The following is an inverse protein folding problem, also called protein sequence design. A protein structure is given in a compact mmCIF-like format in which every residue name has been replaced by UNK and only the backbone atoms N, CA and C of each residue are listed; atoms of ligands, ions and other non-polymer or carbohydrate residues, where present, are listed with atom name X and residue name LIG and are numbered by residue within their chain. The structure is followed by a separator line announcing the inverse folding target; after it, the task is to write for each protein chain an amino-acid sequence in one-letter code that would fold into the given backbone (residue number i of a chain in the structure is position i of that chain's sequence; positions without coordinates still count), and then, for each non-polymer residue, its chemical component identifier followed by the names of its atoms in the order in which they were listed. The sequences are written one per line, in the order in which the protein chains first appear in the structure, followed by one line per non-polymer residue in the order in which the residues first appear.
data_IF_299425459517
#
_entry.id   IF_299425459517
#
_cell.length_a   1.000
_cell.length_b   1.000
_cell.length_c   1.000
_cell.angle_alpha   90.00
_cell.angle_beta   90.00
_cell.angle_gamma   90.00
#
_symmetry.space_group_name_H-M   'P 1'
#
loop_
_entity.id
_entity.type
_entity.pdbx_description
1 polymer ?
#
# COMPACT_ATOMS: atom_id res chain seq x y z
N UNK A 1 -18.83 7.31 19.49
CA UNK A 1 -17.76 5.86 19.54
C UNK A 1 -17.47 6.24 20.99
N UNK A 2 -16.68 7.45 21.50
CA UNK A 2 -16.36 6.89 23.03
C UNK A 2 -17.24 6.50 24.01
N UNK A 3 -18.52 7.01 23.82
CA UNK A 3 -19.48 6.69 24.49
C UNK A 3 -20.05 5.17 24.87
N UNK A 4 -19.53 4.35 23.30
CA UNK A 4 -20.01 3.54 23.06
C UNK A 4 -18.82 2.47 23.46
N UNK A 5 -17.43 2.91 24.02
CA UNK A 5 -15.96 2.32 24.69
C UNK A 5 -16.83 2.48 26.52
N UNK A 6 -16.86 3.37 26.40
CA UNK A 6 -17.35 3.76 28.15
C UNK A 6 -18.30 2.88 28.38
N UNK A 7 -19.84 2.68 28.04
CA UNK A 7 -20.26 1.70 27.87
C UNK A 7 -20.31 0.33 28.23
N UNK A 8 -19.35 -0.12 27.21
CA UNK A 8 -18.19 -1.63 27.47
C UNK A 8 -17.36 -1.50 28.42
N UNK A 9 -16.69 -0.58 28.91
CA UNK A 9 -15.59 -0.85 29.69
C UNK A 9 -16.45 -0.54 30.85
N UNK A 10 -17.19 -0.23 31.25
CA UNK A 10 -17.98 -0.03 32.35
C UNK A 10 -16.90 1.53 33.02
N UNK A 11 -15.94 2.27 32.56
CA UNK A 11 -15.25 3.30 32.65
C UNK A 11 -15.96 4.73 32.10
N UNK A 12 -15.57 5.92 32.79
CA UNK A 12 -15.62 6.91 31.69
C UNK A 12 -14.30 7.72 31.72
N UNK A 13 -14.38 7.93 30.45
CA UNK A 13 -13.03 8.78 29.72
C UNK A 13 -13.23 9.87 29.86
N UNK A 14 -12.06 10.29 30.65
CA UNK A 14 -11.89 11.94 30.95
C UNK A 14 -11.70 12.83 30.17
N UNK A 15 -12.74 13.96 30.34
CA UNK A 15 -12.29 14.58 28.83
C UNK A 15 -11.81 15.41 29.10
N UNK A 16 -10.61 15.12 28.47
CA UNK A 16 -9.30 16.60 28.51
C UNK A 16 -9.70 18.05 27.46
N UNK A 17 -9.92 17.68 26.33
CA UNK A 17 -10.12 19.17 25.66
C UNK A 17 -11.39 18.31 24.23
N UNK A 18 -12.28 19.83 24.22
CA UNK A 18 -12.83 19.49 22.82
C UNK A 18 -12.32 20.58 22.02
N UNK A 19 -12.53 20.01 20.58
CA UNK A 19 -12.27 20.89 19.62
C UNK A 19 -12.90 20.07 18.47
N UNK A 20 -12.65 21.21 17.38
CA UNK A 20 -13.86 21.47 16.47
C UNK A 20 -13.27 20.25 15.32
N UNK A 21 -13.95 19.30 14.73
CA UNK A 21 -13.09 18.73 14.03
C UNK A 21 -12.68 19.08 11.88
N UNK A 22 -13.79 19.74 12.18
CA UNK A 22 -13.62 20.91 10.91
C UNK A 22 -12.21 21.61 10.95
N UNK A 23 -11.86 22.37 11.77
CA UNK A 23 -10.78 22.87 11.87
C UNK A 23 -9.75 22.54 12.06
N UNK A 24 -9.62 21.14 13.00
CA UNK A 24 -8.47 20.20 12.69
C UNK A 24 -8.42 19.74 11.50
N UNK A 25 -9.47 19.29 11.02
CA UNK A 25 -9.00 18.15 9.57
C UNK A 25 -8.16 19.71 8.48
N UNK A 26 -8.78 21.03 8.53
CA UNK A 26 -7.72 21.49 7.93
C UNK A 26 -6.53 22.26 7.99
N UNK A 27 -6.30 22.34 9.44
CA UNK A 27 -4.98 22.38 10.01
C UNK A 27 -3.96 21.00 9.25
N UNK A 28 -4.88 19.91 9.81
CA UNK A 28 -3.84 18.68 9.11
C UNK A 28 -4.16 19.03 7.35
N UNK A 29 -4.44 19.52 6.37
CA UNK A 29 -4.92 19.45 5.35
C UNK A 29 -3.51 20.72 4.89
N UNK A 30 -3.95 21.79 5.76
CA UNK A 30 -2.78 22.81 5.29
C UNK A 30 -1.29 22.34 5.30
N UNK A 31 -1.04 21.68 6.30
CA UNK A 31 0.07 20.95 6.76
C UNK A 31 0.25 19.81 5.73
N UNK A 32 -0.17 18.72 5.19
CA UNK A 32 -0.32 18.16 4.26
C UNK A 32 0.49 18.87 2.51
N UNK A 33 -0.46 20.32 2.45
CA UNK A 33 -0.40 20.99 0.92
C UNK A 33 1.14 21.40 1.43
N UNK A 34 0.99 22.07 2.53
CA UNK A 34 2.80 22.74 3.03
C UNK A 34 4.11 22.32 2.80
N UNK A 35 3.83 20.77 3.37
CA UNK A 35 4.98 19.82 3.62
C UNK A 35 4.90 18.10 3.27
N UNK A 36 3.60 18.16 2.64
CA UNK A 36 3.72 16.83 2.38
C UNK A 36 2.88 16.21 3.25
N UNK A 37 2.92 15.83 4.70
CA UNK A 37 2.89 15.53 5.64
C UNK A 37 1.95 16.36 6.79
N UNK A 38 1.52 15.99 7.55
CA UNK A 38 0.99 14.51 8.48
C UNK A 38 0.47 13.39 7.36
N UNK A 39 1.37 12.04 7.19
CA UNK A 39 0.65 11.14 6.52
C UNK A 39 -1.13 10.57 7.04
N UNK A 40 -1.67 10.27 6.24
CA UNK A 40 -3.03 9.56 6.63
C UNK A 40 -3.61 8.17 7.15
N UNK A 41 -3.14 7.55 8.28
CA UNK A 41 -3.58 6.18 8.50
C UNK A 41 -5.16 5.81 9.26
N UNK A 42 -5.40 5.11 8.35
CA UNK A 42 -7.03 4.65 8.76
C UNK A 42 -7.28 3.47 9.33
N UNK A 43 -6.68 4.00 10.57
CA UNK A 43 -6.61 2.68 11.66
C UNK A 43 -7.80 1.54 12.05
N UNK A 44 -8.86 2.58 11.92
CA UNK A 44 -10.11 1.18 11.52
C UNK A 44 -10.25 0.39 10.46
N UNK A 45 -9.88 0.72 9.29
CA UNK A 45 -9.60 0.26 7.92
C UNK A 45 -8.23 -0.89 8.17
N UNK A 46 -7.40 -0.61 8.74
CA UNK A 46 -6.39 -1.45 8.73
C UNK A 46 -6.39 -2.13 10.08
N UNK A 47 -7.31 -2.25 10.71
CA UNK A 47 -7.61 -3.03 11.77
C UNK A 47 -8.59 -3.81 12.02
N UNK A 48 -9.84 -3.55 10.91
CA UNK A 48 -10.41 -4.86 10.23
C UNK A 48 -9.79 -5.79 9.40
N UNK A 49 -8.36 -5.35 8.66
CA UNK A 49 -8.06 -6.53 7.79
C UNK A 49 -7.04 -7.16 8.77
N UNK A 50 -6.32 -6.75 9.82
CA UNK A 50 -5.63 -7.29 10.81
C UNK A 50 -5.75 -9.10 10.92
N UNK A 51 -5.16 -9.72 10.29
CA UNK A 51 -5.20 -11.10 10.70
C UNK A 51 -4.40 -11.80 11.98
N UNK A 52 -4.57 -10.88 12.98
CA UNK A 52 -3.88 -11.34 14.34
C UNK A 52 -4.88 -10.56 15.52
N UNK A 53 -6.18 -10.33 15.27
CA UNK A 53 -6.43 -9.52 15.74
C UNK A 53 -7.03 -10.48 17.38
N UNK A 54 -6.33 -11.64 17.55
CA UNK A 54 -6.74 -12.36 18.50
C UNK A 54 -5.07 -12.16 19.52
N UNK A 55 -4.41 -11.82 18.69
CA UNK A 55 -3.03 -10.75 19.33
C UNK A 55 -3.22 -9.18 19.80
N UNK A 56 -4.22 -8.73 19.82
CA UNK A 56 -4.51 -7.07 19.83
C UNK A 56 -4.93 -6.74 18.86
N UNK A 57 -4.32 -5.49 18.77
CA UNK A 57 -4.50 -4.04 17.47
C UNK A 57 -3.23 -3.80 16.92
N UNK A 58 -3.56 -3.15 15.94
CA UNK A 58 -2.25 -2.42 15.12
C UNK A 58 -2.36 -1.02 15.74
N UNK A 59 -1.14 -0.65 16.25
CA UNK A 59 -1.55 0.55 16.70
C UNK A 59 -0.76 1.91 15.51
N UNK A 60 -0.11 1.37 14.75
CA UNK A 60 0.20 2.53 13.64
C UNK A 60 0.86 1.72 12.93
N UNK A 61 0.95 2.82 11.53
CA UNK A 61 2.12 2.44 10.37
C UNK A 61 3.22 2.32 10.35
N UNK A 62 4.30 2.08 9.66
CA UNK A 62 6.08 2.33 9.35
C UNK A 62 5.91 3.93 8.67
N UNK A 63 6.86 4.02 8.37
CA UNK A 63 7.53 5.33 7.59
C UNK A 63 6.77 5.92 6.55
N UNK A 64 6.66 4.59 5.67
CA UNK A 64 6.15 4.89 4.23
C UNK A 64 4.68 4.34 4.25
N UNK A 65 4.10 3.67 5.36
CA UNK A 65 2.79 3.43 5.34
C UNK A 65 2.24 2.58 4.59
N UNK A 66 3.36 1.32 4.00
CA UNK A 66 2.80 0.04 3.33
C UNK A 66 2.77 -1.31 4.47
N UNK A 67 3.31 -0.86 5.30
CA UNK A 67 3.71 -2.14 6.25
C UNK A 67 3.35 -1.72 7.50
N UNK A 68 2.63 -2.84 8.73
CA UNK A 68 2.17 -3.29 9.65
C UNK A 68 2.16 -4.38 10.44
N UNK A 69 1.82 -4.15 11.36
CA UNK A 69 1.13 -5.31 12.32
C UNK A 69 1.27 -4.72 13.99
N UNK A 70 1.02 -6.10 14.30
CA UNK A 70 0.29 -6.34 15.73
C UNK A 70 1.87 -5.78 16.40
N UNK A 71 1.90 -5.35 17.10
CA UNK A 71 3.18 -4.75 18.38
C UNK A 71 2.64 -4.58 19.60
N UNK A 72 3.40 -5.33 21.09
CA UNK A 72 3.23 -4.84 22.35
C UNK A 72 4.07 -3.80 22.40
N UNK A 73 3.44 -2.71 23.12
CA UNK A 73 4.78 -1.53 23.11
C UNK A 73 5.40 -2.28 24.12
N UNK A 74 6.76 -2.13 24.10
CA UNK A 74 8.31 -2.26 25.05
C UNK A 74 8.59 -3.56 24.90
N UNK A 75 7.91 -4.44 24.09
CA UNK A 75 8.38 -6.26 23.81
C UNK A 75 8.31 -5.77 22.28
N UNK A 76 7.56 -5.39 21.66
CA UNK A 76 7.57 -6.26 19.99
C UNK A 76 7.97 -4.22 19.05
N UNK A 77 8.76 -4.82 18.21
CA UNK A 77 8.67 -4.00 16.93
C UNK A 77 8.78 -4.29 15.68
N UNK A 78 8.02 -3.79 15.27
CA UNK A 78 7.03 -4.18 14.11
C UNK A 78 8.82 -4.39 12.73
N UNK A 79 8.57 -5.19 12.11
CA UNK A 79 9.80 -5.22 10.99
C UNK A 79 9.27 -6.14 9.98
N UNK A 80 9.77 -5.84 8.75
CA UNK A 80 9.62 -6.08 7.48
C UNK A 80 10.15 -6.39 6.27
N UNK A 81 10.69 -7.91 5.68
CA UNK A 81 11.56 -7.98 4.67
C UNK A 81 10.40 -7.16 3.21
N UNK A 82 11.15 -6.86 2.43
CA UNK A 82 10.63 -6.26 1.34
C UNK A 82 10.56 -6.49 0.15
N UNK A 83 10.01 -6.64 -0.80
CA UNK A 83 10.14 -6.96 -2.92
C UNK A 83 9.79 -6.77 -3.09
N UNK A 84 9.99 -5.91 -4.73
CA UNK A 84 8.60 -6.06 -5.00
C UNK A 84 8.68 -6.31 -6.84
N UNK A 85 7.36 -6.73 -7.33
CA UNK A 85 7.82 -7.37 -8.58
C UNK A 85 7.62 -6.12 -9.73
N UNK A 86 8.68 -6.66 -10.58
CA UNK A 86 8.75 -5.36 -11.50
C UNK A 86 7.29 -5.72 -13.15
N UNK A 87 6.63 -5.16 -12.98
CA UNK A 87 5.74 -5.59 -14.04
C UNK A 87 5.50 -5.15 -15.06
N UNK A 88 6.81 -4.14 -15.23
CA UNK A 88 7.09 -3.85 -16.90
C UNK A 88 7.62 -5.06 -17.65
N UNK A 89 8.59 -6.10 -16.95
CA UNK A 89 9.24 -7.23 -17.28
C UNK A 89 8.34 -7.99 -17.04
N UNK A 90 7.64 -8.62 -16.30
CA UNK A 90 6.83 -9.66 -16.21
C UNK A 90 6.09 -10.40 -17.08
N UNK A 91 6.05 -11.57 -17.70
CA UNK A 91 5.09 -11.89 -18.50
C UNK A 91 3.77 -13.14 -17.64
N UNK A 92 2.37 -12.80 -18.09
CA UNK A 92 1.39 -13.16 -17.42
C UNK A 92 1.94 -14.81 -17.18
N UNK A 93 2.34 -15.46 -17.71
CA UNK A 93 2.78 -17.12 -17.29
C UNK A 93 4.05 -17.01 -16.34
N UNK A 94 4.77 -16.30 -16.09
CA UNK A 94 5.98 -16.12 -15.01
C UNK A 94 5.29 -15.96 -13.50
N UNK A 95 4.28 -15.29 -14.17
CA UNK A 95 3.83 -14.47 -12.82
C UNK A 95 3.66 -15.41 -11.52
N UNK A 96 2.97 -16.97 -11.63
CA UNK A 96 3.01 -17.69 -10.37
C UNK A 96 4.73 -18.09 -9.87
N UNK A 97 5.48 -18.52 -10.97
CA UNK A 97 6.74 -18.93 -10.30
C UNK A 97 7.95 -17.45 -9.92
N UNK A 98 7.18 -16.09 -10.16
CA UNK A 98 7.83 -14.71 -9.55
C UNK A 98 7.49 -14.58 -8.63
N UNK A 99 5.82 -14.91 -8.00
CA UNK A 99 5.32 -14.84 -6.70
C UNK A 99 6.17 -15.73 -5.92
N UNK A 100 6.66 -17.38 -6.03
CA UNK A 100 7.27 -17.80 -5.65
C UNK A 100 8.33 -17.94 -5.05
N UNK A 101 9.06 -17.29 -5.73
CA UNK A 101 11.00 -16.91 -5.54
C UNK A 101 10.61 -15.65 -4.33
N UNK A 102 9.64 -14.94 -4.90
CA UNK A 102 9.60 -13.20 -3.76
C UNK A 102 9.32 -13.77 -2.54
N UNK A 103 8.28 -14.56 -2.57
CA UNK A 103 7.68 -15.09 -1.38
C UNK A 103 8.49 -15.96 -0.65
N UNK A 104 9.45 -16.87 -1.16
CA UNK A 104 10.81 -18.23 0.05
C UNK A 104 11.18 -16.78 -0.35
N UNK A 105 12.11 -15.91 -1.42
CA UNK A 105 13.33 -14.97 -1.12
C UNK A 105 12.58 -14.31 0.70
N UNK A 106 12.06 -13.81 0.78
CA UNK A 106 11.33 -13.22 1.75
C UNK A 106 11.68 -13.84 2.88
N UNK A 107 11.31 -14.85 3.23
CA UNK A 107 10.94 -15.90 3.93
C UNK A 107 12.40 -16.07 4.51
N UNK A 108 13.49 -16.41 3.61
CA UNK A 108 14.93 -17.03 3.91
C UNK A 108 15.26 -15.64 4.39
N UNK A 109 14.95 -14.46 4.16
CA UNK A 109 15.83 -13.25 4.42
C UNK A 109 15.12 -12.96 5.70
N UNK A 110 14.17 -13.55 6.41
CA UNK A 110 13.88 -13.69 7.68
C UNK A 110 14.76 -14.40 9.02
N UNK A 111 15.41 -15.70 8.08
CA UNK A 111 16.27 -16.48 9.08
C UNK A 111 17.78 -16.00 8.88
N UNK A 112 18.08 -15.28 7.82
CA UNK A 112 19.68 -15.12 8.05
C UNK A 112 19.93 -13.56 8.71
N UNK A 113 18.69 -12.33 8.49
CA UNK A 113 18.68 -11.25 9.26
C UNK A 113 19.16 -11.23 10.58
N UNK A 114 19.91 -10.21 10.97
CA UNK A 114 20.24 -10.05 12.42
C UNK A 114 19.65 -8.83 12.65
N UNK A 115 18.91 -8.61 13.55
CA UNK A 115 17.64 -7.63 13.91
C UNK A 115 18.75 -7.15 14.93
N UNK A 116 18.36 -5.90 14.58
CA UNK A 116 19.66 -4.56 15.67
C UNK A 116 18.91 -4.52 17.03
N UNK A 117 17.62 -5.09 17.59
CA UNK A 117 17.62 -5.01 18.63
C UNK A 117 16.60 -6.43 18.96
N UNK A 118 16.44 -6.53 20.37
CA UNK A 118 15.69 -7.54 20.86
C UNK A 118 14.18 -7.16 20.82
N UNK A 119 13.41 -6.35 20.89
CA UNK A 119 11.68 -6.30 20.17
C UNK A 119 11.92 -6.15 18.79
N UNK A 120 12.60 -5.80 18.22
CA UNK A 120 12.42 -6.29 16.60
C UNK A 120 12.84 -8.26 16.61
N UNK A 121 13.42 -8.90 16.73
CA UNK A 121 13.42 -10.00 17.08
C UNK A 121 12.63 -10.88 17.52
N UNK A 122 11.95 -10.29 18.81
CA UNK A 122 10.84 -10.95 18.94
C UNK A 122 9.62 -10.95 18.14
N UNK A 123 9.29 -9.83 17.80
CA UNK A 123 8.38 -9.66 16.47
C UNK A 123 8.46 -10.33 15.03
N UNK A 124 10.06 -10.57 14.63
CA UNK A 124 10.14 -11.13 13.34
C UNK A 124 10.02 -12.62 13.63
N UNK A 125 10.07 -13.11 14.83
CA UNK A 125 10.22 -14.61 15.55
C UNK A 125 8.60 -14.94 15.31
N UNK A 126 7.85 -14.21 16.17
CA UNK A 126 6.20 -14.33 16.64
C UNK A 126 5.79 -14.29 15.25
N UNK A 127 5.98 -13.60 14.50
CA UNK A 127 4.93 -13.09 12.95
C UNK A 127 5.22 -13.26 11.48
N UNK A 128 6.79 -13.46 11.74
CA UNK A 128 7.37 -13.60 10.35
C UNK A 128 6.59 -12.55 8.62
N UNK A 129 6.47 -11.45 9.37
CA UNK A 129 6.32 -10.22 8.41
C UNK A 129 6.96 -10.09 7.11
N UNK A 130 6.53 -10.63 6.29
CA UNK A 130 6.81 -9.84 4.93
C UNK A 130 6.47 -8.92 3.84
N UNK A 131 6.29 -8.53 2.53
CA UNK A 131 5.85 -7.72 2.12
C UNK A 131 6.56 -7.80 0.43
N UNK A 132 5.64 -8.80 -0.35
CA UNK A 132 5.67 -8.69 -1.45
C UNK A 132 4.45 -7.51 -2.27
N UNK A 133 5.66 -6.84 -2.79
CA UNK A 133 4.99 -5.42 -3.65
C UNK A 133 5.26 -5.23 -5.19
N UNK A 134 4.82 -4.32 -5.71
CA UNK A 134 4.96 -4.45 -7.40
C UNK A 134 5.20 -2.90 -7.59
N UNK A 135 6.00 -3.04 -8.62
CA UNK A 135 6.19 -1.21 -9.03
C UNK A 135 6.25 -2.13 -10.89
N UNK A 136 5.93 -0.37 -11.74
CA UNK A 136 5.63 -0.43 -12.92
C UNK A 136 4.81 -0.85 -13.10
N UNK A 137 3.03 -0.22 -12.90
CA UNK A 137 1.96 -0.69 -13.12
C UNK A 137 2.01 0.29 -14.39
N UNK A 138 2.50 1.15 -14.21
CA UNK A 138 2.04 1.90 -15.28
C UNK A 138 2.61 2.06 -16.69
N UNK A 139 3.74 1.24 -16.26
CA UNK A 139 4.38 0.30 -17.63
C UNK A 139 3.50 -0.66 -17.88
N UNK A 140 2.88 -1.41 -17.24
CA UNK A 140 2.24 -2.49 -17.84
C UNK A 140 0.69 -2.13 -18.16
N UNK A 141 0.45 -0.99 -17.48
CA UNK A 141 -0.98 -0.52 -18.01
C UNK A 141 -0.48 -0.22 -19.66
N UNK A 142 0.72 0.67 -19.99
CA UNK A 142 1.03 1.15 -21.11
C UNK A 142 1.19 0.20 -22.09
N UNK A 143 1.81 -0.90 -22.32
CA UNK A 143 2.51 -1.82 -22.74
C UNK A 143 0.75 -2.84 -23.28
N UNK A 144 -0.38 -2.80 -22.51
CA UNK A 144 -1.25 -3.38 -22.91
C UNK A 144 -2.30 -1.80 -22.84
N UNK A 145 -1.80 -1.26 -23.84
CA UNK A 145 -2.52 -0.11 -24.01
C UNK A 145 -4.35 0.32 -23.03
N UNK A 146 -4.05 0.20 -21.84
CA UNK A 146 -4.38 0.39 -20.62
C UNK A 146 -4.52 1.60 -19.80
N UNK A 147 -5.17 2.23 -19.10
CA UNK A 147 -5.22 3.13 -18.52
C UNK A 147 -5.42 3.11 -16.73
N UNK A 148 -5.60 4.06 -15.86
CA UNK A 148 -5.99 3.49 -14.77
C UNK A 148 -7.25 3.57 -14.27
N UNK A 149 -8.17 3.71 -15.33
CA UNK A 149 -9.70 3.53 -15.42
C UNK A 149 -9.73 2.20 -15.45
N UNK A 150 -8.86 1.41 -16.12
CA UNK A 150 -8.79 0.05 -16.31
C UNK A 150 -9.16 -0.67 -14.86
N UNK A 151 -10.17 -1.17 -14.03
CA UNK A 151 -10.13 -1.09 -12.55
C UNK A 151 -10.15 -2.50 -13.03
N UNK A 152 -10.90 -3.51 -13.56
CA UNK A 152 -10.82 -4.94 -13.78
C UNK A 152 -9.46 -5.56 -14.20
N UNK A 153 -9.18 -5.09 -15.05
CA UNK A 153 -7.90 -5.55 -15.55
C UNK A 153 -6.78 -5.66 -14.23
N UNK A 154 -6.86 -4.05 -13.71
CA UNK A 154 -5.96 -3.72 -12.61
C UNK A 154 -5.97 -5.34 -11.55
N UNK A 155 -7.68 -5.15 -11.45
CA UNK A 155 -8.16 -6.28 -10.18
C UNK A 155 -7.65 -7.53 -10.44
N UNK A 156 -7.49 -8.16 -11.66
CA UNK A 156 -7.04 -9.59 -12.48
C UNK A 156 -5.95 -9.64 -11.98
N UNK A 157 -4.89 -8.63 -11.86
CA UNK A 157 -3.54 -8.68 -12.22
C UNK A 157 -2.48 -8.86 -10.56
N UNK A 158 -3.96 -8.17 -9.99
CA UNK A 158 -3.52 -8.01 -8.43
C UNK A 158 -4.30 -9.05 -7.49
N UNK A 159 -5.19 -9.80 -8.13
CA UNK A 159 -6.02 -10.77 -7.65
C UNK A 159 -5.16 -12.12 -7.83
N UNK A 160 -4.39 -12.21 -8.72
CA UNK A 160 -3.10 -13.12 -9.43
C UNK A 160 -1.94 -13.46 -8.21
N UNK A 161 -1.80 -11.86 -8.29
CA UNK A 161 -0.03 -11.66 -7.51
C UNK A 161 -0.64 -12.18 -5.88
N UNK A 162 -1.69 -11.85 -5.38
CA UNK A 162 -2.22 -12.00 -4.36
C UNK A 162 -2.83 -13.32 -3.94
N UNK A 163 -3.16 -14.29 -4.47
CA UNK A 163 -3.58 -15.47 -4.79
C UNK A 163 -2.05 -16.49 -4.65
N UNK A 164 -1.15 -16.19 -5.61
CA UNK A 164 0.33 -16.99 -5.60
C UNK A 164 1.13 -16.40 -4.52
N UNK A 165 1.36 -15.62 -4.39
CA UNK A 165 1.81 -15.23 -2.65
C UNK A 165 1.49 -15.94 -1.23
N UNK A 166 -0.02 -15.78 -1.42
CA UNK A 166 -0.86 -16.13 -0.45
C UNK A 166 -0.52 -18.03 -0.40
N UNK A 167 -0.92 -19.00 -1.31
CA UNK A 167 -0.26 -19.86 -1.72
C UNK A 167 0.76 -20.32 -1.23
N UNK A 168 1.70 -19.66 -2.02
CA UNK A 168 3.27 -20.38 -1.70
C UNK A 168 3.46 -19.77 0.36
N UNK A 169 2.71 -18.97 0.69
CA UNK A 169 3.19 -19.04 2.36
C UNK A 169 2.71 -19.67 2.94
N UNK A 170 1.03 -20.43 2.25
CA UNK A 170 0.70 -21.81 2.77
C UNK A 170 1.82 -22.98 2.85
N UNK A 171 2.02 -23.22 1.35
CA UNK A 171 2.91 -24.04 0.84
C UNK A 171 4.37 -24.01 1.54
N UNK A 172 4.75 -23.00 2.15
CA UNK A 172 5.82 -23.15 3.12
C UNK A 172 5.42 -23.32 4.44
N UNK A 173 4.30 -23.37 4.97
CA UNK A 173 3.98 -23.71 6.37
C UNK A 173 3.56 -25.27 6.00
N UNK A 174 3.46 -26.02 5.08
CA UNK A 174 3.52 -27.27 4.80
C UNK A 174 4.96 -27.75 5.07
N UNK A 175 5.81 -26.90 4.32
CA UNK A 175 7.06 -27.43 4.47
C UNK A 175 8.04 -27.12 5.68
N UNK A 176 8.05 -26.09 6.23
CA UNK A 176 8.69 -25.22 6.99
C UNK A 176 7.63 -25.50 8.72
N UNK A 177 6.56 -25.08 8.70
CA UNK A 177 5.57 -25.00 9.74
C UNK A 177 4.80 -23.72 9.48
N UNK A 178 3.86 -23.30 10.20
CA UNK A 178 3.34 -22.10 10.31
C UNK A 178 4.41 -21.03 11.18
N UNK A 179 3.67 -19.53 11.24
CA UNK A 179 4.16 -18.78 12.11
C UNK A 179 3.43 -18.87 13.45
N UNK A 180 4.31 -18.58 14.50
CA UNK A 180 3.76 -18.95 16.18
C UNK A 180 2.67 -18.14 16.31
N UNK A 181 2.50 -17.26 15.90
CA UNK A 181 1.39 -16.60 16.37
C UNK A 181 -0.13 -16.81 15.38
N UNK A 182 0.17 -18.26 14.96
CA UNK A 182 -1.33 -18.74 13.85
C UNK A 182 -2.30 -19.07 14.58
N UNK A 183 -2.27 -19.67 15.48
CA UNK A 183 -3.23 -20.25 16.05
C UNK A 183 -4.33 -19.22 16.46
N UNK A 184 -5.72 -19.08 16.44
CA UNK A 184 -6.84 -17.83 16.41
C UNK A 184 -6.82 -16.90 15.60
N UNK A 185 -5.88 -17.00 14.93
CA UNK A 185 -5.65 -15.55 13.89
C UNK A 185 -6.60 -16.26 12.59
N UNK A 186 -7.04 -14.67 11.82
CA UNK A 186 -7.94 -14.96 10.96
C UNK A 186 -7.90 -15.76 9.69
N UNK A 187 -6.30 -16.15 9.25
CA UNK A 187 -6.15 -17.46 8.59
C UNK A 187 -6.47 -18.72 9.08
N UNK A 188 -6.25 -18.94 10.36
CA UNK A 188 -6.23 -20.05 11.38
C UNK A 188 -8.10 -20.53 10.90
N UNK A 189 -8.88 -19.35 10.78
CA UNK A 189 -10.35 -19.19 10.46
C UNK A 189 -10.89 -19.61 9.54
N UNK A 190 -9.93 -19.93 8.26
CA UNK A 190 -10.53 -19.75 6.94
C UNK A 190 -10.52 -18.48 6.14
N UNK A 191 -10.26 -16.97 7.40
CA UNK A 191 -10.49 -15.65 6.22
C UNK A 191 -9.43 -15.85 5.46
N UNK A 192 -9.17 -15.16 4.65
CA UNK A 192 -7.62 -14.85 3.58
C UNK A 192 -7.39 -13.42 3.42
N UNK A 193 -6.64 -12.94 2.55
CA UNK A 193 -6.11 -11.59 2.46
C UNK A 193 -7.56 -10.66 2.88
N UNK A 194 -6.68 -9.50 4.06
CA UNK A 194 -7.42 -8.91 4.18
C UNK A 194 -8.50 -9.36 5.58
N UNK A 195 -8.44 -10.12 6.26
CA UNK A 195 -8.90 -11.06 7.17
C UNK A 195 -10.62 -11.00 6.60
N UNK A 196 -11.24 -11.18 5.37
CA UNK A 196 -12.36 -11.33 4.93
C UNK A 196 -12.60 -12.95 4.80
N UNK A 197 -13.76 -13.01 4.49
CA UNK A 197 -14.06 -14.11 5.14
C UNK A 197 -13.97 -15.11 3.40
N UNK A 198 -14.44 -16.27 3.25
CA UNK A 198 -14.25 -17.00 1.91
C UNK A 198 -15.59 -16.64 0.59
N UNK A 199 -16.60 -16.32 1.57
CA UNK A 199 -17.96 -15.68 1.02
C UNK A 199 -17.30 -14.53 0.04
N UNK A 200 -16.61 -13.81 0.30
CA UNK A 200 -16.33 -12.52 -0.03
C UNK A 200 -15.53 -12.75 -1.34
N UNK A 201 -14.50 -13.74 -1.39
CA UNK A 201 -14.13 -14.32 -3.14
C UNK A 201 -14.84 -14.79 -3.38
N UNK A 202 -15.81 -15.72 -3.44
CA UNK A 202 -16.46 -16.96 -4.09
C UNK A 202 -17.72 -15.36 -4.77
N UNK A 203 -17.92 -13.67 -4.49
CA UNK A 203 -18.50 -13.71 -4.61
C UNK A 203 -17.95 -11.96 -6.16
N UNK A 204 -16.16 -12.10 -5.13
CA UNK A 204 -15.84 -10.78 -6.54
C UNK A 204 -14.46 -11.45 -6.80
N UNK A 205 -13.76 -12.64 -6.62
CA UNK A 205 -12.98 -12.69 -7.17
C UNK A 205 -13.00 -13.23 -8.58
N UNK A 206 -12.71 -13.12 -9.81
CA UNK A 206 -12.41 -13.85 -10.93
C UNK A 206 -12.38 -15.20 -11.11
N UNK A 207 -11.62 -16.00 -10.33
CA UNK A 207 -11.46 -17.32 -9.83
C UNK A 207 -11.43 -17.80 -8.54
N UNK A 208 -12.74 -18.02 -8.84
CA UNK A 208 -13.47 -18.23 -7.12
C UNK A 208 -12.86 -19.70 -6.32
N UNK A 209 -12.78 -20.70 -6.93
CA UNK A 209 -12.66 -21.97 -6.62
C UNK A 209 -11.24 -22.19 -6.29
N UNK A 210 -10.50 -21.30 -6.65
CA UNK A 210 -8.76 -21.71 -6.25
C UNK A 210 -9.11 -20.50 -4.51
N UNK A 211 -9.84 -19.62 -4.10
CA UNK A 211 -9.61 -18.96 -3.41
C UNK A 211 -10.60 -19.79 -2.28
N UNK A 212 -11.51 -21.02 -2.56
CA UNK A 212 -11.99 -21.95 -1.84
C UNK A 212 -11.10 -22.95 -1.54
N UNK A 213 -10.23 -23.62 -2.27
CA UNK A 213 -9.52 -24.33 -1.90
C UNK A 213 -7.95 -23.65 -1.13
N UNK A 214 -7.76 -22.68 -1.56
CA UNK A 214 -6.82 -22.08 -0.65
C UNK A 214 -7.25 -21.58 0.84
N UNK A 215 -8.12 -21.57 1.33
CA UNK A 215 -8.26 -21.46 2.54
C UNK A 215 -8.97 -22.33 3.51
N UNK A 216 -9.28 -23.61 2.21
CA UNK A 216 -9.60 -25.39 3.28
C UNK A 216 -7.69 -25.49 3.47
N UNK A 217 -7.09 -25.14 2.10
CA UNK A 217 -5.51 -25.53 2.81
C UNK A 217 -5.03 -24.67 3.74
N UNK A 218 -5.26 -23.59 4.00
CA UNK A 218 -4.66 -22.93 4.98
C UNK A 218 -5.25 -23.39 6.61
N UNK A 219 -6.16 -23.60 6.58
CA UNK A 219 -6.98 -24.69 7.69
C UNK A 219 -6.18 -25.76 8.17
N UNK A 220 -5.71 -26.48 6.85
CA UNK A 220 -5.28 -27.69 6.76
C UNK A 220 -3.56 -27.53 7.50
N UNK A 221 -3.01 -26.95 6.51
CA UNK A 221 -1.63 -26.89 7.03
C UNK A 221 -0.71 -25.51 7.70
N UNK A 222 -1.60 -24.38 7.79
CA UNK A 222 -1.42 -23.30 8.05
C UNK A 222 -0.91 -22.23 6.65
N UNK A 223 -0.05 -21.27 7.73
CA UNK A 223 0.17 -20.03 6.88
C UNK A 223 1.67 -19.75 7.09
N UNK A 224 2.68 -19.60 6.44
CA UNK A 224 3.91 -19.47 7.08
C UNK A 224 4.24 -17.82 7.50
N UNK A 225 3.52 -17.04 6.91
CA UNK A 225 3.54 -15.08 7.03
C UNK A 225 2.48 -14.85 7.92
N UNK A 226 2.44 -13.92 8.71
CA UNK A 226 1.38 -13.40 9.11
C UNK A 226 0.67 -12.31 7.93
N UNK A 227 1.86 -11.48 7.26
CA UNK A 227 1.41 -10.52 6.25
C UNK A 227 2.57 -10.73 5.61
N UNK A 228 2.03 -11.10 4.17
CA UNK A 228 2.44 -11.59 2.65
C UNK A 228 2.60 -10.28 1.89
N UNK A 229 1.65 -9.61 1.63
CA UNK A 229 1.61 -8.87 0.52
C UNK A 229 1.84 -7.14 1.00
N UNK A 230 2.71 -6.11 0.25
CA UNK A 230 3.02 -4.47 1.15
C UNK A 230 3.23 -4.12 -0.53
N UNK A 231 3.05 -3.01 -0.86
CA UNK A 231 3.39 -2.24 -1.80
C UNK A 231 3.99 -0.59 -1.10
N UNK A 232 5.06 -0.94 -1.33
CA UNK A 232 6.11 0.30 -0.62
C UNK A 232 6.03 1.47 -2.14
N UNK A 233 6.87 2.42 -2.09
CA UNK A 233 7.01 3.49 -2.86
C UNK A 233 8.18 3.37 -4.22
N UNK A 234 8.98 2.39 -3.87
CA UNK A 234 10.09 1.59 -4.51
C UNK A 234 10.77 3.03 -5.47
N UNK A 235 11.08 4.49 -5.20
CA UNK A 235 11.62 5.37 -5.52
C UNK A 235 13.13 5.25 -5.86
N UNK A 236 13.94 4.56 -5.50
CA UNK A 236 14.99 4.71 -5.71
C UNK A 236 15.41 3.04 -6.77
N UNK A 237 14.60 2.01 -5.83
CA UNK A 237 14.79 0.48 -7.14
C UNK A 237 14.00 0.69 -8.44
N UNK A 238 12.93 1.40 -8.47
CA UNK A 238 12.19 1.65 -9.82
C UNK A 238 13.38 1.71 -10.94
N UNK A 239 13.98 2.88 -10.58
CA UNK A 239 15.44 3.72 -11.04
C UNK A 239 15.93 2.59 -12.06
N UNK A 240 16.69 1.55 -10.70
CA UNK A 240 17.57 0.51 -10.86
C UNK A 240 17.06 -0.59 -12.08
N UNK A 241 16.21 -0.68 -11.58
CA UNK A 241 14.81 -1.75 -12.39
C UNK A 241 14.62 -1.43 -13.68
N UNK A 242 14.65 0.36 -14.04
CA UNK A 242 14.03 0.49 -15.51
C UNK A 242 12.68 1.07 -15.53
N UNK A 243 12.03 0.86 -14.64
CA UNK A 243 10.40 1.22 -14.79
C UNK A 243 10.06 2.13 -13.65
N UNK A 244 8.49 2.37 -13.81
CA UNK A 244 8.06 3.36 -13.17
C UNK A 244 7.62 3.28 -11.71
N UNK A 245 7.41 3.64 -10.50
CA UNK A 245 7.63 3.84 -9.42
C UNK A 245 6.18 3.35 -8.85
N UNK A 246 6.43 1.91 -8.10
CA UNK A 246 5.30 1.69 -7.37
C UNK A 246 4.28 1.58 -8.64
N UNK A 247 3.03 1.48 -7.79
CA UNK A 247 1.77 1.08 -8.92
C UNK A 247 1.15 2.67 -9.00
N UNK A 248 1.63 3.86 -8.75
CA UNK A 248 1.44 4.72 -9.60
C UNK A 248 1.39 5.68 -10.84
N UNK A 249 0.94 6.70 -11.37
CA UNK A 249 1.01 7.29 -12.46
C UNK A 249 2.46 7.93 -12.45
N UNK A 250 3.09 7.95 -13.15
CA UNK A 250 4.00 8.32 -13.79
C UNK A 250 4.13 10.04 -13.39
N UNK A 251 4.96 10.80 -12.44
CA UNK A 251 4.79 12.15 -12.51
C UNK A 251 4.96 13.23 -13.92
N UNK A 252 5.88 12.81 -14.60
CA UNK A 252 5.84 13.22 -15.97
C UNK A 252 6.17 12.14 -17.01
N UNK A 253 5.57 12.01 -18.06
CA UNK A 253 6.62 11.81 -19.63
C UNK A 253 8.08 11.87 -19.71
N UNK A 254 8.41 12.76 -19.73
CA UNK A 254 9.55 13.38 -19.40
C UNK A 254 10.00 14.25 -18.45
N UNK A 255 11.06 13.96 -17.43
CA UNK A 255 11.42 15.25 -16.66
C UNK A 255 12.52 15.26 -16.26
N UNK A 256 13.56 15.97 -15.80
CA UNK A 256 14.49 16.32 -15.22
C UNK A 256 14.60 16.22 -13.45
N UNK A 257 15.39 15.18 -13.36
CA UNK A 257 15.90 14.66 -11.61
C UNK A 257 17.23 15.43 -11.26
N UNK A 258 17.09 15.86 -10.11
CA UNK A 258 18.81 16.55 -9.72
C UNK A 258 19.27 15.77 -8.57
N UNK A 259 20.33 15.31 -8.90
CA UNK A 259 20.90 14.30 -8.17
C UNK A 259 22.44 15.00 -7.37
N UNK A 260 22.64 14.52 -6.40
CA UNK A 260 24.29 14.90 -6.16
C UNK A 260 25.36 15.08 -7.74
N UNK A 261 25.31 14.06 -8.18
CA UNK A 261 26.21 14.14 -8.72
C UNK A 261 25.32 14.35 -10.75
N UNK A 262 24.74 15.31 -10.57
CA UNK A 262 24.22 15.84 -11.48
C UNK A 262 22.27 15.36 -11.83
N UNK A 263 22.22 16.34 -13.35
CA UNK A 263 21.02 16.36 -13.69
C UNK A 263 20.30 15.09 -14.57
N UNK A 264 19.47 14.05 -14.11
CA UNK A 264 19.08 12.79 -14.76
C UNK A 264 18.12 13.15 -15.48
N UNK A 265 18.18 12.79 -17.01
CA UNK A 265 16.98 12.85 -17.49
C UNK A 265 15.79 11.77 -16.88
N UNK A 266 14.76 11.50 -17.17
CA UNK A 266 13.88 10.77 -16.74
C UNK A 266 12.67 10.19 -17.37
N UNK A 267 12.34 9.00 -17.87
CA UNK A 267 11.19 8.70 -19.14
C UNK A 267 11.15 7.12 -18.82
N UNK A 268 9.46 7.27 -18.83
CA UNK A 268 8.99 5.99 -18.59
C UNK A 268 9.42 5.04 -19.67
N UNK A 269 10.16 3.64 -19.76
CA UNK A 269 10.78 2.32 -20.57
C UNK A 269 10.18 2.81 -22.00
N UNK A 270 8.46 2.89 -22.17
CA UNK A 270 7.97 2.12 -23.43
C UNK A 270 7.26 3.58 -23.73
N UNK A 271 7.59 4.71 -23.52
CA UNK A 271 7.13 5.94 -23.97
C UNK A 271 7.31 6.09 -25.43
N UNK A 272 8.01 5.35 -26.04
CA UNK A 272 8.15 6.17 -27.82
C UNK A 272 6.85 5.02 -28.31
N UNK A 273 6.64 3.58 -27.78
CA UNK A 273 5.80 3.16 -28.56
C UNK A 273 4.33 3.56 -27.66
N UNK A 274 4.02 3.79 -26.58
CA UNK A 274 3.03 3.76 -25.94
C UNK A 274 2.96 5.61 -25.26
N UNK A 275 3.22 6.11 -25.35
CA UNK A 275 3.03 7.37 -25.10
C UNK A 275 1.66 7.82 -24.46
N UNK A 276 0.78 7.86 -25.36
CA UNK A 276 -0.58 8.02 -24.97
C UNK A 276 -1.27 7.26 -23.80
N UNK A 277 -0.62 6.45 -23.13
CA UNK A 277 -0.94 5.00 -22.40
C UNK A 277 -0.16 5.75 -20.96
N UNK A 278 0.50 6.31 -21.09
CA UNK A 278 1.22 6.70 -19.94
C UNK A 278 0.41 8.78 -19.73
N UNK A 279 -0.94 8.01 -18.93
CA UNK A 279 -0.92 9.76 -17.85
C UNK A 279 -0.44 10.24 -16.75
N UNK A 280 -0.25 11.35 -17.36
CA UNK A 280 1.43 12.31 -16.27
C UNK A 280 0.40 12.50 -14.74
N UNK A 281 1.57 12.36 -13.49
CA UNK A 281 0.25 12.48 -12.22
C UNK A 281 0.32 13.64 -12.30
N UNK A 282 0.94 14.58 -12.35
CA UNK A 282 0.61 15.95 -12.25
C UNK A 282 -0.53 17.02 -12.12
N UNK A 283 -1.18 15.92 -13.40
CA UNK A 283 -2.69 16.47 -13.95
C UNK A 283 -3.64 15.87 -14.29
N UNK A 284 -3.21 14.68 -13.38
CA UNK A 284 -4.33 13.40 -13.49
C UNK A 284 -5.27 13.93 -12.33
N UNK A 285 -6.48 13.27 -12.21
CA UNK A 285 -7.45 13.93 -11.13
C UNK A 285 -7.43 12.37 -9.97
N UNK A 286 -6.69 13.29 -8.97
CA UNK A 286 -6.49 12.04 -7.97
C UNK A 286 -7.96 11.12 -7.52
N UNK A 287 -8.82 11.08 -7.56
CA UNK A 287 -9.83 10.59 -7.52
C UNK A 287 -10.02 9.31 -8.31
N UNK A 288 -8.97 9.34 -9.83
CA UNK A 288 -9.05 7.62 -10.45
C UNK A 288 -7.50 6.70 -9.85
N UNK A 289 -6.36 7.67 -9.31
CA UNK A 289 -5.54 7.21 -8.92
C UNK A 289 -6.21 6.44 -7.27
N UNK A 290 -7.10 6.82 -6.44
CA UNK A 290 -7.62 6.76 -5.22
C UNK A 290 -8.22 5.35 -5.73
N UNK A 291 -9.13 5.40 -6.94
CA UNK A 291 -10.08 4.29 -7.21
C UNK A 291 -9.36 2.86 -8.09
N UNK A 292 -8.28 3.06 -8.41
CA UNK A 292 -7.13 1.95 -8.83
C UNK A 292 -6.27 1.01 -7.63
N UNK A 293 -5.59 2.23 -6.79
CA UNK A 293 -5.54 1.96 -5.41
C UNK A 293 -6.11 0.68 -4.64
N UNK A 294 -7.57 1.43 -4.48
CA UNK A 294 -8.77 0.64 -3.39
C UNK A 294 -9.00 -0.49 -4.31
N UNK A 295 -8.64 -0.61 -5.84
CA UNK A 295 -9.06 -2.10 -6.08
C UNK A 295 -7.85 -3.11 -5.84
N UNK A 296 -6.89 -2.60 -5.96
CA UNK A 296 -5.31 -2.69 -5.69
C UNK A 296 -5.70 -3.37 -4.21
N UNK A 297 -5.98 -2.62 -2.90
CA UNK A 297 -6.22 -3.08 -1.89
C UNK A 297 -7.11 -3.62 -1.38
N UNK A 298 -7.54 -4.41 -2.35
CA UNK A 298 -8.66 -5.86 -2.33
C UNK A 298 -7.69 -7.15 -2.19
N UNK A 299 -6.66 -6.71 -2.66
CA UNK A 299 -5.61 -8.18 -2.94
C UNK A 299 -4.41 -7.74 -2.12
N UNK A 300 -4.69 -6.98 -1.55
CA UNK A 300 -3.11 -6.60 -0.48
C UNK A 300 -3.96 -6.58 1.02
N UNK A 301 -2.68 -7.22 1.82
CA UNK A 301 -3.41 -7.60 3.45
C UNK A 301 -2.45 -6.73 4.01
N UNK A 302 -1.19 -5.60 3.47
CA UNK A 302 -1.31 -4.49 4.39
C UNK A 302 -1.59 -3.32 3.49
N UNK A 303 -0.25 -2.22 3.34
CA UNK A 303 -1.08 -1.53 3.37
C UNK A 303 0.00 -0.86 1.55
N UNK A 304 -0.76 0.08 1.08
CA UNK A 304 0.20 0.97 0.07
C UNK A 304 0.21 1.79 0.01
N UNK A 305 1.87 2.11 -0.22
CA UNK A 305 2.15 3.58 -0.29
C UNK A 305 1.72 4.97 -1.18
N UNK A 306 0.79 5.01 -1.15
CA UNK A 306 -0.32 5.46 -1.91
C UNK A 306 0.04 7.46 -2.12
N UNK A 307 0.87 7.80 -2.99
CA UNK A 307 1.08 9.08 -2.85
C UNK A 307 -0.11 9.86 -3.85
N UNK A 308 -0.90 10.89 -3.64
CA UNK A 308 -1.38 12.03 -4.07
C UNK A 308 -0.86 12.89 -4.51
N UNK A 309 -1.24 13.59 -5.63
CA UNK A 309 -0.41 14.86 -6.17
C UNK A 309 -1.70 15.77 -6.52
N UNK A 310 -1.68 17.16 -6.29
CA UNK A 310 -2.48 18.20 -6.55
C UNK A 310 -1.65 19.23 -7.39
N UNK A 311 -1.85 19.59 -8.42
CA UNK A 311 -1.41 20.61 -9.50
C UNK A 311 -2.39 22.02 -9.07
N UNK A 312 -1.69 23.21 -7.74
CA UNK A 312 -2.20 23.67 -7.55
C UNK A 312 -2.01 25.28 -8.72
N UNK A 313 -1.67 25.21 -9.86
CA UNK A 313 -1.32 25.84 -10.96
C UNK A 313 -2.52 25.69 -11.68
N UNK A 314 -3.26 24.45 -11.85
CA UNK A 314 -4.69 24.44 -12.54
C UNK A 314 -5.40 25.33 -12.40
N UNK A 315 -5.91 25.92 -13.48
CA UNK A 315 -7.22 27.28 -13.48
C UNK A 315 -6.63 28.57 -12.91
N UNK A 316 -5.31 28.14 -12.76
CA UNK A 316 -4.94 30.09 -11.95
C UNK A 316 -4.63 30.64 -13.53
N UNK A 317 -4.54 30.00 -14.43
CA UNK A 317 -4.18 31.05 -15.70
C UNK A 317 -5.17 31.41 -16.49
N UNK A 318 -6.54 31.00 -16.08
CA UNK A 318 -7.29 31.10 -16.87
C UNK A 318 -8.53 31.67 -15.68
N UNK A 319 -8.79 32.66 -15.26
CA UNK A 319 -9.80 33.38 -14.00
C UNK A 319 -10.43 33.20 -14.89
N UNK A 320 -11.54 33.15 -16.03
CA UNK A 320 -13.06 33.28 -16.41
C UNK A 320 -13.35 31.81 -16.52
N UNK A 321 -12.65 31.08 -16.30
CA UNK A 321 -12.78 29.64 -15.74
C UNK A 321 -12.56 29.04 -14.14
N UNK A 322 -13.32 29.33 -13.84
CA UNK A 322 -13.03 29.58 -12.06
C UNK A 322 -12.90 27.57 -11.73
N UNK A 323 -13.48 27.13 -12.15
CA UNK A 323 -13.41 25.82 -11.65
C UNK A 323 -12.74 24.65 -12.01
N UNK A 324 -11.86 25.31 -12.68
CA UNK A 324 -10.36 24.48 -13.21
C UNK A 324 -9.29 24.39 -12.31
N UNK A 325 -9.64 25.22 -10.67
CA UNK A 325 -8.88 25.76 -9.85
C UNK A 325 -8.83 24.35 -8.53
N UNK A 326 -8.17 23.99 -8.19
CA UNK A 326 -8.19 22.66 -7.03
C UNK A 326 -8.75 23.83 -5.83
N UNK A 327 -9.75 23.02 -5.34
CA UNK A 327 -10.28 23.73 -4.32
C UNK A 327 -9.39 22.76 -2.93
N UNK A 328 -9.97 23.44 -1.98
CA UNK A 328 -9.60 22.63 -0.84
C UNK A 328 -10.45 21.80 -0.48
N UNK A 329 -11.69 21.70 -0.99
CA UNK A 329 -12.82 21.11 -0.92
C UNK A 329 -12.23 19.30 -1.29
N UNK A 330 -11.92 19.87 -2.69
CA UNK A 330 -11.62 18.44 -3.83
C UNK A 330 -10.52 17.69 -3.07
N UNK A 331 -9.26 18.47 -2.65
CA UNK A 331 -8.74 17.51 -1.74
C UNK A 331 -9.22 16.65 -0.36
N UNK A 332 -10.19 17.32 0.16
CA UNK A 332 -10.61 16.69 1.18
C UNK A 332 -11.72 15.44 0.87
N UNK A 333 -12.57 15.86 -0.05
CA UNK A 333 -13.67 15.02 -0.87
C UNK A 333 -12.67 13.99 -1.88
N UNK A 334 -11.53 13.86 -2.18
CA UNK A 334 -10.07 12.84 -2.38
C UNK A 334 -9.80 11.94 -1.15
N UNK A 335 -9.32 12.68 -0.16
CA UNK A 335 -9.05 11.91 1.11
C UNK A 335 -10.20 11.11 1.74
N UNK A 336 -11.61 12.10 1.38
CA UNK A 336 -12.41 11.28 2.42
C UNK A 336 -12.71 10.03 1.70
N UNK A 337 -13.30 9.88 0.08
CA UNK A 337 -13.25 9.00 -1.15
C UNK A 337 -11.90 7.99 -0.68
N UNK A 338 -10.56 8.33 -0.39
CA UNK A 338 -10.29 7.17 -0.36
C UNK A 338 -10.51 6.30 1.35
N UNK A 339 -11.05 6.91 2.09
CA UNK A 339 -11.04 6.36 3.54
C UNK A 339 -12.31 5.24 2.80
N UNK A 340 -13.37 6.03 2.20
CA UNK A 340 -14.45 5.41 2.30
C UNK A 340 -14.41 3.80 1.08
N UNK A 341 -13.53 4.12 0.09
CA UNK A 341 -13.33 2.37 -0.66
C UNK A 341 -12.33 1.61 -0.43
N UNK A 342 -12.13 2.01 1.11
CA UNK A 342 -11.21 1.04 1.56
C UNK A 342 -9.39 0.72 1.45
N UNK A 343 -8.89 1.99 1.15
CA UNK A 343 -7.73 2.46 1.27
C UNK A 343 -7.04 2.10 2.89
N UNK A 344 -5.88 1.94 2.82
CA UNK A 344 -5.56 2.36 4.64
C UNK A 344 -4.44 3.02 4.92
N UNK A 345 -4.55 3.78 3.35
CA UNK A 345 -3.21 4.85 3.80
C UNK A 345 -3.51 5.66 2.96
N UNK A 346 -3.04 6.96 2.92
CA UNK A 346 -2.22 8.20 2.19
C UNK A 346 -0.66 8.68 2.51
N UNK A 347 0.09 7.96 1.98
CA UNK A 347 0.98 8.56 1.88
C UNK A 347 1.36 9.51 2.07
N UNK A 348 1.84 10.40 0.94
CA UNK A 348 2.32 11.70 0.54
C UNK A 348 1.46 12.07 0.46
N UNK A 349 1.34 13.67 0.38
CA UNK A 349 0.45 14.38 -0.47
C UNK A 349 1.40 15.82 -1.02
N UNK A 350 1.88 15.10 -2.69
CA UNK A 350 2.63 16.54 -2.97
C UNK A 350 1.68 17.38 -3.78
N UNK A 351 2.10 18.87 -4.03
CA UNK A 351 1.64 19.89 -4.73
C UNK A 351 2.58 20.38 -5.16
N UNK A 352 2.26 20.87 -6.57
CA UNK A 352 2.98 21.39 -8.18
C UNK A 352 2.45 22.88 -7.38
N UNK A 353 3.31 24.02 -7.59
CA UNK A 353 2.80 25.38 -7.60
C UNK A 353 4.22 25.89 -8.07
N UNK A 354 3.78 27.02 -8.79
CA UNK A 354 5.12 28.09 -9.74
C UNK A 354 6.01 28.54 -8.39
N UNK A 355 7.42 28.79 -9.22
CA UNK A 355 8.11 29.46 -8.03
C UNK A 355 9.34 28.28 -7.09
N UNK A 356 8.91 27.18 -7.09
CA UNK A 356 9.67 26.08 -6.15
C UNK A 356 9.43 24.46 -5.96
N UNK A 357 9.91 23.48 -6.73
CA UNK A 357 9.82 22.14 -6.36
C UNK A 357 10.31 22.42 -5.03
N UNK A 358 8.96 22.36 -3.70
CA UNK A 358 9.70 21.80 -2.48
C UNK A 358 9.51 20.40 -2.65
N UNK A 359 11.14 19.97 -2.93
CA UNK A 359 11.23 18.87 -2.52
C UNK A 359 11.45 18.87 -1.02
N UNK A 360 10.79 18.26 0.22
CA UNK A 360 11.69 17.91 1.20
C UNK A 360 12.74 17.63 1.42
N UNK A 361 13.82 17.65 1.40
CA UNK A 361 15.25 17.37 1.43
C UNK A 361 14.58 16.35 2.92
N UNK A 362 15.62 15.03 2.35
CA UNK A 362 15.34 14.05 3.03
C UNK A 362 13.85 13.14 3.60
N UNK A 363 13.25 12.80 2.43
CA UNK A 363 12.13 11.65 2.16
C UNK A 363 12.89 10.33 2.50
N UNK A 364 12.10 9.49 3.60
CA UNK A 364 12.28 7.78 3.59
C UNK A 364 13.23 6.96 2.34
N UNK A 365 14.51 7.00 2.60
CA UNK A 365 15.39 6.55 1.96
C UNK A 365 15.36 4.83 2.44
N UNK A 366 15.09 4.76 3.69
CA UNK A 366 15.17 4.04 4.68
C UNK A 366 14.23 2.72 3.89
N UNK A 367 12.83 2.66 3.99
CA UNK A 367 12.13 1.89 3.28
C UNK A 367 11.68 2.16 2.04
N UNK A 368 12.56 2.93 1.12
CA UNK A 368 12.31 2.80 -0.58
C UNK A 368 13.40 2.51 -1.41
N UNK A 369 14.26 1.54 -0.45
CA UNK A 369 15.69 0.98 -1.22
C UNK A 369 15.28 -0.63 -1.62
#
# INVERSE_FOLDING_TARGET
AYQKIEDNLDIEIALYRKVNARELFKLIMRSQVETGMPYLWFKDTSNRANPNQHEGYIPGGNLCQESWSNVKPGEEAHTCNLDSLNLANIEPEELPEVCEIAVRMLDNTIEITNTPFEASKTHNQKYRTIGVGAMGLADWLAKNRLTYNHLTEISHLFEDIGFYCTKTSMELAKERGYYPAFKGSAWSQGKLIGAKPVEWFLQHAAQKERWQQLSLDIQQYGIRNSHITAIAPNTSSSLVQGCTASILPCYSRFFYDKWAKGTVPIAPPFLQDHFWFYPENKSLNQKIVVKAVAIVQQWIDTGISMELMFNLNEGVYFPDEPDRTIKAKDIFDTLILAWQLGCKAVYYVRTVQRDSFKEADDGCVACAN
#
